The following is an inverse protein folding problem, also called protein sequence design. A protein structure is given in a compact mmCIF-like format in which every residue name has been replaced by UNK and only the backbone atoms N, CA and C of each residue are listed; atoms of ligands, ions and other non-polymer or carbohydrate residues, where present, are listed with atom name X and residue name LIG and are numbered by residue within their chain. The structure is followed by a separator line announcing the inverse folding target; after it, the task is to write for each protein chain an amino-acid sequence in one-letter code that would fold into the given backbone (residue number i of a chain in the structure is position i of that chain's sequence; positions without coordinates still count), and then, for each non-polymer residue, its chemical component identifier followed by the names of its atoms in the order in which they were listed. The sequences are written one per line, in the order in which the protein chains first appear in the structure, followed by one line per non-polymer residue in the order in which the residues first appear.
data_IF_818794371218
#
_entry.id   IF_818794371218
#
_cell.length_a   1.000
_cell.length_b   1.000
_cell.length_c   1.000
_cell.angle_alpha   90.00
_cell.angle_beta   90.00
_cell.angle_gamma   90.00
#
_symmetry.space_group_name_H-M   'P 1'
#
loop_
_entity.id
_entity.type
_entity.pdbx_description
1 polymer ?
#
# COMPACT_ATOMS: atom_id res chain seq x y z
N UNK A 1 -63.42 31.82 39.22
CA UNK A 1 -64.41 32.24 38.38
C UNK A 1 -64.54 30.65 37.55
N UNK A 2 -65.58 30.04 38.02
CA UNK A 2 -65.97 28.51 37.20
C UNK A 2 -64.86 26.79 36.64
N UNK A 3 -64.96 26.42 37.66
CA UNK A 3 -64.90 25.07 37.26
C UNK A 3 -66.28 24.60 37.20
N UNK A 4 -66.19 23.52 36.14
CA UNK A 4 -66.89 22.07 36.33
C UNK A 4 -66.61 20.85 36.34
N UNK A 5 -66.18 20.19 37.34
CA UNK A 5 -66.53 18.93 37.78
C UNK A 5 -67.86 18.25 36.91
N UNK A 6 -67.44 16.71 36.63
CA UNK A 6 -69.09 15.94 36.61
C UNK A 6 -68.54 14.89 35.26
N UNK A 7 -68.45 13.92 34.67
CA UNK A 7 -69.63 12.72 35.83
C UNK A 7 -68.53 11.40 34.98
N UNK A 8 -68.16 10.56 36.48
CA UNK A 8 -67.69 9.25 36.57
C UNK A 8 -68.74 7.90 36.24
N UNK A 9 -68.74 7.52 34.91
CA UNK A 9 -69.00 5.89 34.67
C UNK A 9 -68.17 4.92 35.25
N UNK A 10 -68.94 4.20 35.78
CA UNK A 10 -68.07 2.92 36.53
C UNK A 10 -68.99 1.69 35.48
N UNK A 11 -67.75 1.04 34.94
CA UNK A 11 -67.99 -0.38 34.15
C UNK A 11 -67.41 -1.32 34.52
N UNK A 12 -67.74 -2.00 35.56
CA UNK A 12 -67.37 -2.87 36.06
C UNK A 12 -67.50 -4.18 35.22
N UNK A 13 -65.95 -4.92 35.33
CA UNK A 13 -66.35 -5.91 33.93
C UNK A 13 -65.12 -7.00 34.14
N UNK A 14 -65.70 -7.95 34.72
CA UNK A 14 -64.91 -8.85 35.21
C UNK A 14 -64.18 -10.27 34.40
N UNK A 15 -63.14 -10.63 35.02
CA UNK A 15 -62.57 -11.54 34.16
C UNK A 15 -61.99 -12.33 32.98
N UNK A 16 -61.32 -13.10 32.77
CA UNK A 16 -60.22 -13.98 32.66
C UNK A 16 -58.80 -14.18 31.69
N UNK A 17 -58.14 -14.84 32.39
CA UNK A 17 -56.80 -15.14 31.66
C UNK A 17 -56.19 -15.62 30.74
N UNK A 18 -54.93 -15.08 30.03
CA UNK A 18 -54.74 -16.23 29.26
C UNK A 18 -54.14 -15.90 28.05
N UNK A 19 -52.37 -16.61 28.10
CA UNK A 19 -51.47 -16.54 27.31
C UNK A 19 -50.95 -15.75 26.61
N UNK A 20 -49.93 -14.99 26.66
CA UNK A 20 -48.38 -15.13 26.15
C UNK A 20 -48.62 -15.68 24.80
N UNK A 21 -48.35 -14.14 23.76
CA UNK A 21 -47.58 -14.10 22.48
C UNK A 21 -45.84 -13.13 23.16
N UNK A 22 -44.99 -14.10 22.55
CA UNK A 22 -43.75 -13.58 22.25
C UNK A 22 -43.68 -13.33 20.92
N UNK A 23 -44.04 -11.46 21.03
CA UNK A 23 -43.52 -11.39 19.12
C UNK A 23 -41.52 -11.92 19.10
N UNK A 24 -41.70 -11.82 18.72
CA UNK A 24 -40.85 -12.47 17.55
C UNK A 24 -40.18 -11.80 16.75
N UNK A 25 -38.91 -10.99 17.92
CA UNK A 25 -38.56 -9.57 17.11
C UNK A 25 -37.85 -10.30 16.02
N UNK A 26 -37.58 -9.93 14.79
CA UNK A 26 -36.62 -10.69 13.91
C UNK A 26 -35.13 -9.98 13.81
N UNK A 27 -34.37 -11.47 14.29
CA UNK A 27 -32.65 -11.65 14.10
C UNK A 27 -32.32 -11.04 13.46
N UNK A 28 -32.14 -9.87 13.40
CA UNK A 28 -31.05 -9.58 12.48
C UNK A 28 -29.57 -9.27 13.21
N UNK A 29 -28.88 -10.88 13.03
CA UNK A 29 -27.78 -11.07 13.05
C UNK A 29 -27.65 -11.86 11.40
N UNK A 30 -26.88 -10.82 10.47
CA UNK A 30 -27.00 -10.94 9.28
C UNK A 30 -25.79 -8.83 8.87
N UNK A 31 -24.86 -8.58 9.64
CA UNK A 31 -24.13 -7.69 9.27
C UNK A 31 -22.78 -8.71 8.84
N UNK A 32 -23.15 -9.12 7.70
CA UNK A 32 -22.14 -9.60 7.02
C UNK A 32 -20.69 -8.44 6.31
N UNK A 33 -19.74 -8.36 7.95
CA UNK A 33 -19.24 -7.83 7.88
C UNK A 33 -17.98 -7.83 6.89
N UNK A 34 -17.92 -8.09 5.61
CA UNK A 34 -17.16 -8.53 4.70
C UNK A 34 -15.86 -7.62 5.42
N UNK A 35 -14.53 -8.14 5.66
CA UNK A 35 -13.91 -7.17 6.34
C UNK A 35 -12.97 -6.51 4.82
N UNK A 36 -13.44 -5.04 4.74
CA UNK A 36 -12.90 -4.45 3.73
C UNK A 36 -11.41 -4.83 3.53
N UNK A 37 -10.55 -4.72 2.78
CA UNK A 37 -9.50 -4.83 2.25
C UNK A 37 -8.90 -3.38 2.02
N UNK A 38 -7.57 -3.01 2.02
CA UNK A 38 -6.63 -2.25 1.50
C UNK A 38 -5.71 -2.99 1.41
N UNK A 39 -4.60 -2.03 0.12
CA UNK A 39 -3.17 -2.06 -0.59
C UNK A 39 -2.37 -1.55 0.22
N UNK A 40 -1.04 -1.85 0.37
CA UNK A 40 -0.10 -1.51 1.03
C UNK A 40 1.36 -1.77 0.33
N UNK A 41 1.96 -0.82 -0.20
CA UNK A 41 2.68 -1.34 -0.56
C UNK A 41 4.54 -1.48 0.60
N UNK A 42 4.84 -2.80 0.56
CA UNK A 42 6.28 -3.65 1.35
C UNK A 42 7.48 -3.99 0.84
N UNK A 43 8.68 -3.73 0.95
CA UNK A 43 9.57 -3.98 0.50
C UNK A 43 10.31 -4.87 1.01
N UNK A 44 10.77 -6.44 0.35
CA UNK A 44 11.57 -7.57 0.36
C UNK A 44 13.17 -7.69 0.19
N UNK A 45 13.52 -8.30 1.00
CA UNK A 45 15.30 -8.63 -0.22
C UNK A 45 15.35 -9.75 -1.26
N UNK A 46 16.00 -9.40 -2.28
CA UNK A 46 15.70 -10.49 -3.37
C UNK A 46 17.33 -10.75 -3.34
N UNK A 47 17.37 -11.79 -3.60
CA UNK A 47 19.60 -12.22 -3.62
C UNK A 47 19.68 -12.96 -5.19
N UNK A 48 20.38 -12.48 -5.51
CA UNK A 48 20.81 -13.47 -6.62
C UNK A 48 22.49 -13.93 -6.91
N UNK A 49 22.69 -14.44 -7.35
CA UNK A 49 24.31 -14.82 -7.34
C UNK A 49 25.43 -13.68 -7.56
N UNK A 50 24.65 -12.43 -7.85
CA UNK A 50 25.60 -10.87 -8.21
C UNK A 50 25.74 -9.90 -7.15
N UNK A 51 24.15 -10.14 -6.91
CA UNK A 51 23.52 -8.83 -5.81
C UNK A 51 22.55 -8.94 -5.30
N UNK A 52 22.56 -8.11 -4.03
CA UNK A 52 21.19 -8.23 -3.07
C UNK A 52 20.92 -6.75 -3.64
N UNK A 53 19.47 -6.80 -3.88
CA UNK A 53 18.15 -5.50 -3.95
C UNK A 53 17.37 -5.59 -3.16
N UNK A 54 16.34 -4.59 -3.34
CA UNK A 54 14.82 -4.38 -2.74
C UNK A 54 13.83 -4.71 -3.73
N UNK A 55 12.90 -5.39 -3.33
CA UNK A 55 11.33 -5.63 -4.42
C UNK A 55 10.28 -5.01 -3.51
N UNK A 56 9.63 -4.11 -4.50
CA UNK A 56 8.25 -3.63 -3.80
C UNK A 56 7.28 -4.69 -4.01
N UNK A 57 6.66 -4.86 -3.15
CA UNK A 57 5.12 -5.67 -3.73
C UNK A 57 3.97 -4.87 -2.67
N UNK A 58 2.95 -5.15 -3.87
CA UNK A 58 1.30 -4.41 -3.11
C UNK A 58 1.02 -5.45 -2.52
N UNK A 59 0.38 -5.40 -1.22
CA UNK A 59 -0.07 -6.81 -0.67
C UNK A 59 -1.32 -6.13 0.05
N UNK A 60 -2.48 -6.94 0.33
CA UNK A 60 -4.03 -6.78 0.53
C UNK A 60 -3.71 -7.42 1.82
N UNK A 61 -4.25 -6.20 2.74
CA UNK A 61 -4.55 -6.03 4.23
C UNK A 61 -5.92 -5.90 4.57
N UNK A 62 -6.07 -6.03 5.67
CA UNK A 62 -7.21 -5.53 6.52
C UNK A 62 -7.34 -4.16 6.49
N UNK A 63 -8.83 -3.58 6.53
CA UNK A 63 -8.60 -1.93 6.43
C UNK A 63 -8.22 -1.83 7.69
N UNK A 64 -7.72 -0.61 8.05
CA UNK A 64 -7.25 -0.44 9.04
C UNK A 64 -7.09 1.55 8.85
N UNK A 65 -6.95 1.83 10.04
CA UNK A 65 -6.32 3.36 10.55
C UNK A 65 -5.02 3.56 11.00
N UNK A 66 -4.53 2.69 11.08
CA UNK A 66 -3.15 2.36 11.81
C UNK A 66 -2.51 2.04 11.04
N UNK A 67 -2.49 2.37 9.62
CA UNK A 67 -1.86 1.63 8.00
C UNK A 67 0.02 1.76 8.56
N UNK A 68 0.34 2.43 8.90
CA UNK A 68 1.77 2.64 9.12
C UNK A 68 2.36 1.02 9.98
N UNK A 69 1.72 0.65 11.11
CA UNK A 69 1.19 -0.20 11.69
C UNK A 69 0.86 -1.47 11.13
N UNK A 70 0.45 -1.54 10.27
CA UNK A 70 -0.11 -2.40 9.10
C UNK A 70 1.20 -2.64 8.33
N UNK A 71 1.66 -1.88 7.82
CA UNK A 71 2.49 -2.09 6.48
C UNK A 71 3.66 -2.69 7.46
N UNK A 72 4.03 -2.03 8.59
CA UNK A 72 4.98 -2.75 9.19
C UNK A 72 5.05 -4.37 9.86
N UNK A 73 3.73 -4.70 10.09
CA UNK A 73 3.31 -5.89 10.43
C UNK A 73 3.18 -7.07 9.08
N UNK A 74 2.82 -6.47 8.06
CA UNK A 74 2.84 -7.43 6.77
C UNK A 74 4.52 -7.58 6.44
N UNK A 75 5.07 -6.11 6.30
CA UNK A 75 6.46 -6.51 6.39
C UNK A 75 7.08 -7.65 7.33
N UNK A 76 7.02 -8.13 8.51
CA UNK A 76 7.99 -8.68 9.18
C UNK A 76 6.72 -10.35 9.51
N UNK A 77 5.77 -10.20 8.98
CA UNK A 77 4.94 -11.57 8.66
C UNK A 77 4.24 -12.19 7.57
N UNK A 78 4.05 -11.05 6.63
CA UNK A 78 3.42 -11.77 4.91
C UNK A 78 4.58 -12.25 4.63
N UNK A 79 3.68 -12.92 3.56
CA UNK A 79 4.52 -13.71 2.57
C UNK A 79 5.28 -12.83 1.32
N UNK A 80 6.27 -12.68 0.76
CA UNK A 80 6.97 -12.07 -0.21
C UNK A 80 6.18 -13.16 -1.60
N UNK A 81 5.79 -12.36 -2.27
CA UNK A 81 4.80 -12.71 -3.68
C UNK A 81 5.82 -13.11 -4.78
N UNK A 82 7.01 -12.18 -5.05
CA UNK A 82 8.59 -12.41 -5.68
C UNK A 82 8.84 -13.85 -5.77
N UNK A 83 8.93 -14.68 -6.73
CA UNK A 83 10.36 -15.76 -6.43
C UNK A 83 11.80 -15.03 -5.84
N UNK A 84 11.78 -16.10 -4.49
CA UNK A 84 13.33 -15.81 -4.16
C UNK A 84 13.19 -14.55 -3.34
N UNK A 85 12.27 -13.68 -3.31
CA UNK A 85 12.17 -12.75 -2.21
C UNK A 85 11.97 -13.32 -0.82
N UNK A 86 12.63 -12.23 0.23
CA UNK A 86 12.77 -12.77 1.82
C UNK A 86 12.29 -12.21 2.70
N UNK A 87 12.04 -12.01 3.64
CA UNK A 87 11.71 -10.95 4.75
C UNK A 87 13.12 -10.77 5.68
N UNK A 88 13.93 -9.62 5.65
CA UNK A 88 14.69 -9.11 6.86
C UNK A 88 14.48 -9.65 8.11
N UNK A 89 13.31 -9.46 8.63
CA UNK A 89 12.77 -9.04 10.24
C UNK A 89 12.62 -11.07 10.69
N UNK A 90 12.94 -11.16 11.59
CA UNK A 90 12.77 -12.57 12.72
C UNK A 90 10.94 -12.09 12.87
N UNK A 91 10.26 -13.26 12.94
CA UNK A 91 8.98 -13.02 12.56
C UNK A 91 8.47 -13.08 14.41
N UNK A 92 9.12 -13.08 15.11
CA UNK A 92 9.17 -12.96 16.65
C UNK A 92 9.00 -11.85 16.85
N UNK A 93 9.39 -10.78 15.96
CA UNK A 93 10.11 -8.73 15.83
C UNK A 93 8.58 -8.32 16.40
N UNK A 94 7.77 -7.38 17.23
CA UNK A 94 7.08 -6.69 18.06
C UNK A 94 7.39 -5.20 17.58
N UNK A 95 6.23 -4.40 17.24
CA UNK A 95 6.52 -3.06 17.34
C UNK A 95 5.52 -2.45 18.75
N UNK A 96 6.43 -1.93 19.45
CA UNK A 96 6.00 -1.60 20.54
C UNK A 96 5.54 0.23 20.78
N UNK A 97 5.77 0.69 19.76
CA UNK A 97 4.82 1.89 19.22
C UNK A 97 4.80 2.60 17.96
N UNK A 98 4.44 3.57 17.25
CA UNK A 98 4.94 4.10 16.14
C UNK A 98 4.39 5.37 16.35
N UNK A 99 5.18 6.65 16.65
CA UNK A 99 4.77 8.17 16.89
C UNK A 99 5.18 8.89 15.37
N UNK A 100 4.31 9.91 14.57
CA UNK A 100 4.16 10.15 13.55
C UNK A 100 3.98 11.59 13.79
N UNK A 101 5.02 12.60 13.76
CA UNK A 101 5.32 13.96 14.34
C UNK A 101 6.04 14.90 12.80
N UNK A 102 5.37 15.40 11.92
CA UNK A 102 5.94 16.57 11.48
C UNK A 102 6.51 15.83 9.95
N UNK A 103 6.79 15.02 9.65
CA UNK A 103 7.23 13.94 8.29
C UNK A 103 8.21 13.25 9.13
N UNK A 104 8.24 12.93 10.60
CA UNK A 104 9.26 11.74 11.24
C UNK A 104 8.29 10.98 11.45
N UNK A 105 8.47 9.29 11.20
CA UNK A 105 7.92 8.15 11.94
C UNK A 105 8.88 7.79 12.98
N UNK A 106 8.92 7.58 14.39
CA UNK A 106 9.86 7.35 15.24
C UNK A 106 9.05 5.70 15.49
N UNK A 107 9.90 4.68 15.36
CA UNK A 107 9.19 3.35 15.24
C UNK A 107 10.27 2.55 16.83
N UNK A 108 9.26 2.47 17.63
CA UNK A 108 9.86 0.91 18.86
C UNK A 108 9.39 -0.23 18.68
N UNK A 109 10.89 -0.37 18.28
CA UNK A 109 11.06 -2.31 18.08
C UNK A 109 11.08 -2.56 19.83
N UNK A 110 10.94 -4.23 19.59
CA UNK A 110 10.90 -5.06 20.69
C UNK A 110 12.88 -5.45 20.42
N UNK A 111 13.44 -6.26 21.29
CA UNK A 111 14.65 -6.46 20.93
C UNK A 111 15.02 -7.08 20.04
N UNK A 112 14.13 -8.49 19.71
CA UNK A 112 14.07 -9.44 18.37
C UNK A 112 14.48 -9.19 17.50
N UNK A 113 13.99 -7.49 16.86
CA UNK A 113 14.28 -6.94 15.70
C UNK A 113 15.93 -7.14 15.65
N UNK A 114 16.82 -7.10 16.68
CA UNK A 114 18.39 -6.88 16.46
C UNK A 114 19.16 -8.19 15.92
N UNK A 115 18.01 -9.30 15.73
CA UNK A 115 18.57 -10.73 15.76
C UNK A 115 18.45 -11.18 14.31
N UNK A 116 18.01 -10.07 13.32
CA UNK A 116 17.64 -9.93 11.87
C UNK A 116 19.38 -10.72 11.22
N UNK A 117 19.28 -11.84 10.52
CA UNK A 117 20.40 -12.22 10.27
C UNK A 117 20.14 -12.38 8.76
N UNK A 118 20.56 -10.71 8.01
CA UNK A 118 20.89 -10.78 6.28
C UNK A 118 22.35 -10.72 5.79
N UNK A 119 22.89 -11.02 6.68
CA UNK A 119 24.41 -10.92 6.62
C UNK A 119 24.97 -8.83 6.21
N UNK A 120 26.33 -9.10 6.16
CA UNK A 120 27.12 -7.28 5.72
C UNK A 120 26.20 -6.85 4.66
N UNK A 121 26.15 -7.59 3.59
CA UNK A 121 25.57 -6.46 2.51
C UNK A 121 24.16 -6.19 2.85
N UNK A 122 23.86 -7.50 3.24
CA UNK A 122 22.20 -7.02 3.03
C UNK A 122 22.10 -6.00 4.86
N UNK A 123 22.19 -5.53 5.48
CA UNK A 123 22.10 -4.97 6.86
C UNK A 123 21.71 -3.50 6.56
N UNK A 124 22.49 -2.87 5.26
CA UNK A 124 21.93 -1.59 4.68
C UNK A 124 20.72 -1.56 4.20
N UNK A 125 20.92 -2.64 3.19
CA UNK A 125 19.06 -2.72 2.82
C UNK A 125 17.61 -3.29 3.72
N UNK A 126 17.92 -4.08 4.50
CA UNK A 126 16.96 -4.05 5.94
C UNK A 126 16.69 -3.05 6.20
N UNK A 127 17.54 -1.90 6.50
CA UNK A 127 16.80 -0.57 6.85
C UNK A 127 16.37 0.11 6.02
N UNK A 128 16.92 -0.15 4.64
CA UNK A 128 15.91 0.70 3.21
C UNK A 128 14.81 0.22 3.70
N UNK A 129 14.51 -1.43 3.64
CA UNK A 129 13.26 -2.34 3.24
C UNK A 129 12.21 -1.52 4.57
N UNK A 130 12.34 -1.06 5.79
CA UNK A 130 11.68 -0.52 6.54
C UNK A 130 11.24 1.14 6.16
N UNK A 131 12.11 1.93 5.61
CA UNK A 131 12.13 3.35 5.73
C UNK A 131 11.40 3.24 4.31
N UNK A 132 11.67 2.50 2.99
CA UNK A 132 11.03 2.59 2.22
C UNK A 132 9.48 1.93 2.30
N UNK A 133 9.07 1.15 2.87
CA UNK A 133 7.83 0.88 2.92
C UNK A 133 6.96 1.96 3.91
N UNK A 134 7.59 2.30 4.96
CA UNK A 134 7.17 3.94 5.83
C UNK A 134 7.20 4.73 4.75
N UNK A 135 7.87 5.23 3.99
CA UNK A 135 8.21 6.69 3.20
C UNK A 135 7.02 6.11 1.83
N UNK A 136 6.51 4.90 1.85
CA UNK A 136 5.08 4.74 0.80
C UNK A 136 3.78 5.79 1.19
N UNK A 137 4.11 6.35 2.06
CA UNK A 137 2.59 6.91 2.87
C UNK A 137 3.49 8.47 2.89
N UNK A 138 2.91 9.38 2.08
CA UNK A 138 3.18 10.59 2.33
C UNK A 138 3.37 11.75 3.06
N UNK A 139 2.70 11.76 3.83
CA UNK A 139 3.10 12.08 5.05
C UNK A 139 3.97 11.46 6.05
N UNK A 140 4.99 10.65 5.55
CA UNK A 140 5.84 9.93 6.18
C UNK A 140 7.31 10.71 5.37
N UNK A 141 8.09 11.41 5.77
CA UNK A 141 9.93 11.35 4.66
C UNK A 141 11.07 10.81 5.28
N UNK A 142 11.22 10.88 6.75
CA UNK A 142 12.24 10.69 6.92
C UNK A 142 11.29 9.16 8.46
N UNK A 143 12.13 8.39 8.64
CA UNK A 143 12.17 7.26 10.22
C UNK A 143 13.35 7.37 10.54
N UNK A 144 12.85 7.46 12.06
CA UNK A 144 13.70 7.14 13.20
C UNK A 144 13.92 5.50 13.80
N UNK A 145 14.12 5.12 14.42
CA UNK A 145 14.36 3.62 15.22
C UNK A 145 14.74 3.65 16.71
N UNK A 146 14.09 3.10 18.05
CA UNK A 146 14.18 2.87 19.21
C UNK A 146 14.05 1.08 19.70
N UNK A 147 15.22 0.77 20.43
CA UNK A 147 14.47 -0.97 20.69
C UNK A 147 14.72 -0.36 22.64
N UNK A 148 13.33 -1.23 22.83
CA UNK A 148 12.75 -0.38 24.45
C UNK A 148 12.75 0.59 24.73
N UNK A 149 12.02 1.68 23.87
CA UNK A 149 12.05 3.13 23.79
C UNK A 149 13.53 3.61 23.86
N UNK A 150 14.91 3.33 23.83
CA UNK A 150 15.58 4.06 23.99
C UNK A 150 16.47 3.35 22.71
N UNK A 151 17.24 4.89 22.64
CA UNK A 151 18.52 4.59 20.76
C UNK A 151 19.39 3.80 21.33
N UNK A 152 20.30 4.02 22.86
CA UNK A 152 21.34 3.43 22.90
C UNK A 152 21.35 2.24 23.17
N UNK A 153 20.16 1.55 23.02
CA UNK A 153 19.95 -0.02 22.95
C UNK A 153 20.30 -0.67 21.41
N UNK A 154 20.44 -0.10 19.99
CA UNK A 154 20.43 -0.03 19.17
C UNK A 154 21.52 0.70 18.29
N UNK A 155 22.87 1.14 19.03
CA UNK A 155 23.32 1.99 18.20
C UNK A 155 24.24 1.16 17.27
N UNK A 156 24.78 -0.22 17.25
CA UNK A 156 25.32 -0.77 16.65
C UNK A 156 23.99 -1.95 15.65
N UNK A 157 23.07 -1.08 15.35
CA UNK A 157 21.74 -2.56 14.95
C UNK A 157 22.27 -3.52 14.62
N UNK A 158 22.86 -3.69 13.60
CA UNK A 158 23.36 -5.35 13.16
C UNK A 158 24.40 -5.39 12.74
N UNK A 159 25.56 -4.18 13.78
CA UNK A 159 26.76 -4.33 13.41
C UNK A 159 27.96 -3.11 12.55
N UNK A 160 27.44 -3.89 10.73
CA UNK A 160 28.15 -2.78 10.15
C UNK A 160 27.18 -1.48 9.94
N UNK A 161 25.95 -1.67 10.19
CA UNK A 161 25.04 -0.39 9.90
C UNK A 161 24.31 0.06 11.64
N UNK A 162 24.48 1.01 11.61
CA UNK A 162 23.88 1.59 12.64
C UNK A 162 23.17 2.84 12.92
N UNK A 163 22.80 3.25 14.16
CA UNK A 163 21.68 4.34 13.69
C UNK A 163 22.11 5.72 14.16
N UNK A 164 23.51 5.73 13.95
CA UNK A 164 24.01 6.89 14.00
C UNK A 164 23.80 8.33 13.10
N UNK A 165 23.27 7.62 12.08
CA UNK A 165 22.85 8.50 10.73
C UNK A 165 21.34 9.19 10.61
N UNK A 166 20.50 8.30 11.59
CA UNK A 166 19.08 8.50 12.04
C UNK A 166 18.69 9.97 11.94
N UNK A 167 17.63 10.47 11.59
CA UNK A 167 16.41 9.94 11.04
C UNK A 167 17.13 9.61 9.50
N UNK A 168 16.51 8.28 8.98
CA UNK A 168 16.69 7.65 7.31
C UNK A 168 15.61 8.27 6.87
N UNK A 169 16.42 8.50 5.32
CA UNK A 169 15.17 9.07 4.24
C UNK A 169 15.12 7.69 3.27
N UNK A 170 13.97 7.82 2.64
CA UNK A 170 13.86 6.81 1.29
C UNK A 170 15.10 6.61 0.03
N UNK A 171 15.10 5.86 -0.15
CA UNK A 171 16.28 5.14 -1.14
C UNK A 171 15.91 4.22 -2.07
N UNK A 172 16.04 4.29 -3.04
CA UNK A 172 15.42 3.52 -4.17
C UNK A 172 16.51 3.19 -4.75
N UNK A 173 17.74 3.65 -5.01
CA UNK A 173 18.60 3.42 -5.65
C UNK A 173 19.15 1.46 -5.88
N UNK A 174 18.27 1.40 -4.71
CA UNK A 174 18.94 -0.91 -5.06
C UNK A 174 17.44 -0.64 -5.16
N UNK A 175 16.35 -0.53 -5.56
CA UNK A 175 14.97 -1.15 -5.73
C UNK A 175 15.06 -1.39 -7.49
N UNK A 176 14.84 -2.89 -7.68
CA UNK A 176 14.51 -3.25 -8.70
C UNK A 176 13.78 -3.89 -9.73
N UNK A 177 13.26 -4.24 -9.01
CA UNK A 177 11.36 -4.88 -8.86
C UNK A 177 10.32 -4.11 -8.02
N UNK A 178 8.96 -4.11 -8.80
CA UNK A 178 9.20 -3.89 -10.19
C UNK A 178 9.83 -2.38 -11.38
N UNK A 179 9.87 -2.65 -12.20
CA UNK A 179 10.82 -1.91 -13.47
C UNK A 179 10.19 -0.90 -13.84
N UNK A 180 8.59 -0.63 -13.63
CA UNK A 180 7.60 0.39 -13.81
C UNK A 180 6.61 0.11 -12.43
N UNK A 181 6.86 1.24 -12.06
CA UNK A 181 5.87 1.77 -10.60
C UNK A 181 4.97 2.78 -11.13
N UNK A 182 3.45 2.44 -11.78
CA UNK A 182 2.61 3.47 -11.77
C UNK A 182 1.49 4.21 -10.86
N UNK A 183 1.90 5.25 -10.40
CA UNK A 183 1.38 5.79 -9.07
C UNK A 183 0.16 6.46 -9.45
N UNK A 184 0.13 7.02 -10.62
CA UNK A 184 -1.57 7.44 -11.20
C UNK A 184 -1.70 6.83 -13.24
N UNK A 185 -2.75 6.77 -13.41
CA UNK A 185 -3.92 6.37 -12.61
C UNK A 185 -3.92 5.20 -11.54
N UNK A 186 -4.79 5.09 -10.35
CA UNK A 186 -4.97 3.87 -9.90
C UNK A 186 -6.14 3.28 -11.00
N UNK A 187 -6.24 1.55 -9.91
CA UNK A 187 -6.99 0.70 -10.76
C UNK A 187 -8.52 1.12 -10.48
N UNK A 188 -9.38 0.89 -11.45
CA UNK A 188 -10.71 1.69 -11.34
C UNK A 188 -11.21 3.34 -11.57
N UNK A 189 -9.99 4.31 -11.69
CA UNK A 189 -10.13 5.26 -11.79
C UNK A 189 -10.98 6.10 -12.99
N UNK A 190 -11.39 6.90 -12.48
CA UNK A 190 -12.46 7.26 -13.72
C UNK A 190 -11.41 8.44 -14.12
N UNK A 191 -10.83 8.04 -15.77
CA UNK A 191 -10.38 8.82 -16.11
C UNK A 191 -10.77 10.12 -17.22
N UNK A 192 -10.31 11.49 -17.80
CA UNK A 192 -10.30 11.98 -18.29
C UNK A 192 -9.13 12.85 -19.58
N UNK A 193 -10.06 13.32 -20.75
CA UNK A 193 -8.95 13.45 -21.44
C UNK A 193 -8.21 14.87 -21.31
N UNK A 194 -7.22 15.41 -21.95
CA UNK A 194 -5.77 13.88 -21.62
C UNK A 194 -5.39 13.35 -20.54
N UNK A 195 -5.19 11.73 -20.25
CA UNK A 195 -5.16 11.36 -19.10
C UNK A 195 -3.11 11.28 -18.87
N UNK A 196 -3.43 12.72 -17.36
CA UNK A 196 -1.91 12.39 -16.68
C UNK A 196 -1.54 10.71 -16.17
N UNK A 197 -0.48 10.81 -16.36
CA UNK A 197 0.40 9.07 -16.16
C UNK A 197 1.46 9.53 -15.48
N UNK A 198 1.72 8.94 -13.86
CA UNK A 198 2.57 9.17 -13.47
C UNK A 198 3.14 8.17 -12.75
N UNK A 199 4.55 7.97 -12.14
CA UNK A 199 4.98 7.00 -11.78
C UNK A 199 6.79 7.32 -11.72
N UNK A 200 7.26 5.77 -11.37
CA UNK A 200 8.72 5.94 -11.12
C UNK A 200 9.21 4.39 -12.06
N UNK A 201 10.46 4.57 -13.03
CA UNK A 201 10.69 3.61 -13.83
C UNK A 201 12.22 3.47 -13.64
N UNK A 202 12.63 1.96 -14.08
CA UNK A 202 14.03 1.95 -13.85
C UNK A 202 13.99 1.35 -15.46
N UNK A 203 14.38 1.53 -16.69
CA UNK A 203 14.15 1.06 -17.50
C UNK A 203 15.24 1.42 -18.60
N UNK A 204 15.29 0.73 -20.06
CA UNK A 204 16.50 1.34 -20.94
C UNK A 204 16.01 2.55 -21.06
N UNK A 205 17.07 3.72 -21.60
CA UNK A 205 17.15 4.88 -22.22
C UNK A 205 15.57 5.53 -21.64
N UNK A 206 15.53 5.48 -20.66
CA UNK A 206 14.12 6.04 -19.49
C UNK A 206 13.46 6.06 -20.27
N UNK A 207 12.53 5.45 -21.20
CA UNK A 207 11.50 5.50 -22.00
C UNK A 207 10.62 4.81 -21.55
N UNK A 208 9.50 5.67 -21.00
CA UNK A 208 8.08 4.47 -20.50
C UNK A 208 7.36 4.60 -21.04
N UNK A 209 6.59 3.82 -22.21
CA UNK A 209 5.91 3.42 -23.38
C UNK A 209 4.81 3.82 -23.08
N UNK A 210 3.23 4.18 -23.43
CA UNK A 210 1.82 3.91 -22.67
C UNK A 210 1.16 3.83 -23.57
N UNK A 211 -0.04 3.16 -23.34
CA UNK A 211 -1.03 3.08 -24.44
C UNK A 211 -2.49 2.81 -23.65
N UNK A 212 -3.44 3.33 -24.55
CA UNK A 212 -4.52 3.03 -23.59
C UNK A 212 -5.52 2.28 -24.56
N UNK A 213 -6.19 1.23 -23.72
CA UNK A 213 -7.31 0.47 -24.92
C UNK A 213 -8.79 -0.08 -24.57
N UNK A 214 -9.44 0.22 -25.29
CA UNK A 214 -10.81 -0.08 -24.67
C UNK A 214 -10.77 -1.96 -24.13
N UNK A 215 -12.14 -1.96 -24.02
CA UNK A 215 -12.86 -3.67 -23.47
C UNK A 215 -12.69 -4.39 -24.43
N UNK A 216 -12.57 -3.66 -25.76
CA UNK A 216 -12.88 -4.58 -27.00
C UNK A 216 -11.08 -4.98 -27.49
N UNK A 217 -10.17 -4.47 -26.83
CA UNK A 217 -8.46 -4.42 -27.38
C UNK A 217 -8.36 -3.15 -28.23
N UNK A 218 -8.88 -2.20 -28.78
CA UNK A 218 -8.69 -1.52 -29.94
C UNK A 218 -7.69 -0.39 -28.76
N UNK A 219 -6.45 -0.12 -29.61
CA UNK A 219 -6.18 1.29 -28.61
C UNK A 219 -6.42 2.45 -29.38
N UNK A 220 -7.03 3.10 -28.21
CA UNK A 220 -7.64 4.37 -28.36
C UNK A 220 -6.52 5.23 -28.60
N UNK A 221 -5.43 5.76 -27.58
CA UNK A 221 -4.47 6.58 -28.14
C UNK A 221 -2.80 6.01 -27.32
N UNK A 222 -1.45 6.24 -28.05
CA UNK A 222 -1.06 6.06 -27.81
C UNK A 222 0.46 6.78 -27.61
N UNK A 223 1.35 6.95 -26.58
CA UNK A 223 2.19 7.74 -26.31
C UNK A 223 3.90 7.10 -25.47
N UNK A 224 4.85 8.03 -24.87
CA UNK A 224 5.67 7.98 -24.07
C UNK A 224 5.80 9.13 -23.47
N UNK A 225 6.50 8.85 -22.16
CA UNK A 225 6.86 9.25 -21.10
C UNK A 225 8.93 9.35 -21.19
N UNK A 226 9.44 10.44 -20.55
CA UNK A 226 11.14 10.16 -20.25
C UNK A 226 11.27 9.93 -18.64
N UNK A 227 11.43 9.47 -18.00
CA UNK A 227 11.84 9.12 -16.83
C UNK A 227 12.80 10.20 -16.43
N UNK A 228 13.13 10.60 -15.31
CA UNK A 228 14.26 11.71 -14.92
C UNK A 228 15.82 10.88 -14.87
N UNK A 229 15.58 9.57 -14.61
CA UNK A 229 17.04 8.81 -14.36
C UNK A 229 16.22 7.32 -15.72
N UNK A 230 17.50 6.97 -16.48
CA UNK A 230 17.83 5.98 -17.48
C UNK A 230 18.46 4.24 -16.73
N UNK A 231 17.81 3.31 -16.68
CA UNK A 231 18.84 2.24 -16.01
C UNK A 231 20.14 2.42 -16.56
N UNK A 232 21.07 2.09 -14.99
CA UNK A 232 20.70 1.24 -14.18
C UNK A 232 19.87 2.18 -12.89
N UNK A 233 19.65 3.27 -13.52
CA UNK A 233 19.13 4.61 -12.44
C UNK A 233 17.49 4.15 -12.73
N UNK A 234 16.81 4.64 -11.54
CA UNK A 234 15.34 4.56 -11.28
C UNK A 234 14.90 6.05 -11.18
N UNK A 235 13.94 6.78 -12.01
CA UNK A 235 13.64 8.15 -11.93
C UNK A 235 12.09 7.75 -12.24
N UNK A 236 11.67 9.25 -11.45
CA UNK A 236 9.78 9.96 -11.40
C UNK A 236 10.08 9.87 -13.30
N UNK A 237 8.64 9.48 -13.84
CA UNK A 237 8.11 9.84 -14.91
C UNK A 237 6.85 10.68 -15.03
N UNK A 238 6.57 11.31 -15.73
CA UNK A 238 5.32 12.16 -15.92
C UNK A 238 5.03 12.34 -17.17
N UNK A 239 3.43 11.83 -18.12
CA UNK A 239 2.95 12.21 -19.71
C UNK A 239 1.41 12.06 -19.36
N UNK A 240 1.30 12.68 -20.42
CA UNK A 240 -0.02 12.93 -20.58
C UNK A 240 -0.32 12.34 -22.08
N UNK A 241 -1.71 11.78 -22.33
CA UNK A 241 -2.41 11.10 -22.89
C UNK A 241 -3.67 11.61 -23.75
N UNK A 242 -3.19 12.32 -24.70
CA UNK A 242 -4.77 12.84 -25.27
C UNK A 242 -5.47 11.31 -26.02
N UNK A 243 -6.93 11.23 -25.62
CA UNK A 243 -7.78 10.22 -26.52
C UNK A 243 -8.90 10.74 -26.62
N UNK A 244 -9.95 10.48 -27.70
CA UNK A 244 -11.30 10.81 -27.76
C UNK A 244 -12.22 9.64 -27.64
N UNK A 245 -12.86 9.18 -26.65
CA UNK A 245 -13.95 8.34 -26.74
C UNK A 245 -15.26 9.09 -27.34
N UNK A 246 -16.02 7.80 -27.53
CA UNK A 246 -17.37 7.80 -27.96
C UNK A 246 -18.22 7.85 -27.20
N UNK A 247 -18.28 7.46 -25.93
CA UNK A 247 -18.70 7.71 -24.70
C UNK A 247 -18.32 7.49 -23.60
N UNK A 248 -19.14 7.15 -22.34
CA UNK A 248 -18.48 6.48 -21.58
C UNK A 248 -18.19 4.68 -21.52
N UNK A 249 -16.74 4.65 -21.47
CA UNK A 249 -16.30 3.31 -21.50
C UNK A 249 -15.49 2.88 -20.29
N UNK A 250 -14.99 1.82 -20.55
CA UNK A 250 -14.03 1.03 -20.11
C UNK A 250 -12.47 0.28 -20.24
N UNK A 251 -11.54 0.31 -19.99
CA UNK A 251 -10.26 -0.62 -20.46
C UNK A 251 -9.26 -0.44 -19.65
N UNK A 252 -8.07 -0.33 -20.35
CA UNK A 252 -7.05 -0.45 -19.35
C UNK A 252 -5.81 0.20 -20.33
N UNK A 253 -4.94 0.73 -19.16
CA UNK A 253 -3.96 1.59 -19.39
C UNK A 253 -2.93 0.83 -19.61
N UNK A 254 -2.05 -0.08 -20.36
CA UNK A 254 -1.12 -0.38 -20.39
C UNK A 254 0.16 0.77 -20.58
N UNK A 255 1.26 0.46 -19.47
CA UNK A 255 2.35 0.87 -19.02
C UNK A 255 3.84 0.22 -18.88
N UNK A 256 4.38 0.14 -19.98
CA UNK A 256 5.32 -1.01 -20.68
C UNK A 256 7.13 -0.41 -21.05
N UNK A 257 7.95 -1.04 -21.01
CA UNK A 257 9.06 -1.07 -21.82
C UNK A 257 8.99 -1.09 -22.91
N UNK A 258 9.28 -1.18 -24.31
CA UNK A 258 9.25 -1.71 -25.30
C UNK A 258 10.62 -2.19 -25.80
N UNK A 259 10.93 -2.86 -26.05
CA UNK A 259 12.44 -4.18 -26.21
C UNK A 259 12.75 -3.47 -27.47
N UNK A 260 13.81 -3.19 -27.35
CA UNK A 260 15.05 -2.71 -28.51
C UNK A 260 15.52 -4.24 -29.38
N UNK A 261 15.27 -5.22 -28.79
CA UNK A 261 15.88 -6.20 -29.87
C UNK A 261 14.59 -6.89 -30.55
N UNK A 262 13.39 -6.62 -29.66
CA UNK A 262 12.06 -7.43 -31.21
C UNK A 262 10.79 -6.70 -30.87
N UNK A 263 10.71 -6.08 -30.54
CA UNK A 263 9.60 -4.74 -29.67
C UNK A 263 8.39 -5.68 -29.13
N UNK A 264 9.00 -6.79 -28.70
CA UNK A 264 8.10 -7.48 -27.06
C UNK A 264 7.81 -6.33 -26.29
N UNK A 265 6.46 -5.74 -25.47
CA UNK A 265 6.01 -5.10 -23.93
C UNK A 265 6.93 -6.13 -22.54
N UNK A 266 7.84 -5.09 -22.33
CA UNK A 266 8.75 -5.61 -21.15
C UNK A 266 7.57 -4.86 -19.97
N UNK A 267 8.47 -5.69 -18.88
CA UNK A 267 8.05 -5.08 -17.35
C UNK A 267 6.65 -4.23 -17.32
N UNK A 268 5.64 -4.91 -18.23
CA UNK A 268 4.39 -4.12 -18.26
C UNK A 268 3.49 -4.42 -17.37
N UNK A 269 2.66 -2.88 -17.09
CA UNK A 269 1.86 -2.57 -15.79
C UNK A 269 0.92 -2.37 -16.41
N UNK A 270 -0.08 -3.49 -16.17
CA UNK A 270 -1.73 -3.12 -16.51
C UNK A 270 -2.62 -2.27 -15.56
N UNK A 271 -3.27 -1.03 -15.91
CA UNK A 271 -4.28 -0.71 -15.06
C UNK A 271 -5.50 -0.38 -15.21
N UNK A 272 -6.11 -1.59 -15.11
CA UNK A 272 -8.04 -0.86 -15.25
C UNK A 272 -8.35 0.26 -15.15
N UNK A 273 -9.02 1.28 -15.96
CA UNK A 273 -9.49 2.49 -15.83
C UNK A 273 -11.35 2.48 -16.66
N UNK A 274 -11.93 4.14 -16.17
CA UNK A 274 -13.10 4.06 -16.68
C UNK A 274 -12.82 5.49 -17.48
N UNK A 275 -13.72 6.11 -18.29
CA UNK A 275 -14.01 7.06 -18.69
C UNK A 275 -15.43 7.67 -19.06
#
# INVERSE_FOLDING_TARGET
MKVPVFILVLFLGVFLSGCNNQTEQPDKSDQNDSAQKQEIAVYYLKSTDQEIYLVREVHQVEKTTEVAQAALNELIKGDPITPDAYRVLPEDTRILGINIDNGLATVDFSPEVLRANVGSSGEGLGIASIVNTLTEFPTIQEVAFTVDGQVENAMDWWGHVGLYEQPFQRDLSNVFEPAIWVTSPVKDQVISSPLKISGNARVFEATVSFRLKDAAGNVLAQGFATAAEGAPGRGDFEGELAFKPDGSGQGQLEVFEESMKDGSDLNKVIIPVEW
#
